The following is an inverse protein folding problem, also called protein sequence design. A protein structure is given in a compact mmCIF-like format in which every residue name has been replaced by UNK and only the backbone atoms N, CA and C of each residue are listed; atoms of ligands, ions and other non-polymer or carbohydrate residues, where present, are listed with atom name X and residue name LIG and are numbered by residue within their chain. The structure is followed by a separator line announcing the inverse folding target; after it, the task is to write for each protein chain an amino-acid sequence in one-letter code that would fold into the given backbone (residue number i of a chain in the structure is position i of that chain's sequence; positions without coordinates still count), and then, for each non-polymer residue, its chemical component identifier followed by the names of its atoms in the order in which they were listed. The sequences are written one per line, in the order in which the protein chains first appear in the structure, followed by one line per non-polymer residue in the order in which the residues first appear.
data_IF_228762246671
#
_entry.id   IF_228762246671
#
_cell.length_a   1.000
_cell.length_b   1.000
_cell.length_c   1.000
_cell.angle_alpha   90.00
_cell.angle_beta   90.00
_cell.angle_gamma   90.00
#
_symmetry.space_group_name_H-M   'P 1'
#
loop_
_entity.id
_entity.type
_entity.pdbx_description
1 polymer ?
#
# COMPACT_ATOMS: atom_id res chain seq x y z
N UNK A 1 1.00 13.04 -36.40
CA UNK A 1 -0.94 13.59 -36.46
C UNK A 1 -0.59 13.66 -34.88
N UNK A 2 -2.19 14.15 -34.95
CA UNK A 2 -2.79 14.22 -33.65
C UNK A 2 -3.46 12.99 -33.30
N UNK A 3 -3.87 12.17 -32.58
CA UNK A 3 -4.85 11.01 -32.49
C UNK A 3 -5.67 11.66 -31.15
N UNK A 4 -7.12 11.21 -31.23
CA UNK A 4 -8.37 11.28 -31.07
C UNK A 4 -8.49 9.92 -30.31
N UNK A 5 -8.80 9.83 -28.95
CA UNK A 5 -8.80 8.68 -28.11
C UNK A 5 -10.49 8.46 -27.16
N UNK A 6 -11.33 7.72 -27.47
CA UNK A 6 -12.28 7.61 -26.29
C UNK A 6 -12.38 6.62 -25.50
N UNK A 7 -12.78 6.81 -24.14
CA UNK A 7 -12.58 6.18 -22.77
C UNK A 7 -13.70 5.95 -22.44
N UNK A 8 -14.76 4.60 -22.65
CA UNK A 8 -15.63 4.41 -21.51
C UNK A 8 -15.07 3.44 -20.74
N UNK A 9 -15.52 4.09 -18.78
CA UNK A 9 -15.11 2.94 -17.62
C UNK A 9 -16.81 3.00 -16.77
N UNK A 10 -17.86 1.80 -16.78
CA UNK A 10 -18.28 1.59 -15.83
C UNK A 10 -18.36 1.61 -14.34
N UNK A 11 -18.81 2.85 -13.73
CA UNK A 11 -18.41 2.51 -12.24
C UNK A 11 -18.72 1.67 -11.06
N UNK A 12 -20.05 1.42 -11.59
CA UNK A 12 -20.40 -0.39 -11.00
C UNK A 12 -21.11 -1.26 -11.96
N UNK A 13 -20.71 -2.60 -11.35
CA UNK A 13 -20.91 -3.71 -12.13
C UNK A 13 -21.56 -4.32 -11.53
N UNK A 14 -22.65 -4.37 -10.53
CA UNK A 14 -23.21 -5.32 -9.33
C UNK A 14 -24.69 -5.76 -10.56
N UNK A 15 -24.93 -5.08 -11.57
CA UNK A 15 -26.14 -5.82 -12.24
C UNK A 15 -25.34 -6.69 -12.75
N UNK A 16 -24.27 -6.49 -13.74
CA UNK A 16 -23.47 -7.34 -14.67
C UNK A 16 -23.35 -8.78 -13.52
N UNK A 17 -22.67 -8.43 -12.65
CA UNK A 17 -22.63 -9.43 -11.34
C UNK A 17 -23.85 -10.61 -11.43
N UNK A 18 -24.73 -9.96 -10.53
CA UNK A 18 -26.05 -10.49 -10.68
C UNK A 18 -26.52 -11.64 -11.84
N UNK A 19 -26.72 -10.68 -12.94
CA UNK A 19 -27.01 -11.50 -14.43
C UNK A 19 -26.23 -12.65 -14.75
N UNK A 20 -24.82 -12.25 -14.57
CA UNK A 20 -23.70 -13.74 -15.35
C UNK A 20 -23.28 -14.18 -14.11
N UNK A 21 -23.31 -13.99 -13.00
CA UNK A 21 -22.74 -15.07 -11.90
C UNK A 21 -23.56 -15.23 -10.57
N UNK A 22 -24.42 -14.59 -9.84
CA UNK A 22 -25.56 -14.81 -8.75
C UNK A 22 -26.75 -15.31 -9.18
N UNK A 23 -27.46 -15.14 -10.36
CA UNK A 23 -28.62 -16.15 -10.77
C UNK A 23 -28.58 -16.86 -11.57
N UNK A 24 -27.11 -17.35 -12.30
CA UNK A 24 -27.21 -18.27 -13.07
C UNK A 24 -26.51 -19.22 -12.53
N UNK A 25 -26.09 -19.12 -11.01
CA UNK A 25 -25.03 -20.20 -9.93
C UNK A 25 -26.00 -20.25 -9.01
N UNK A 26 -26.75 -21.70 -8.61
CA UNK A 26 -27.31 -21.88 -7.76
C UNK A 26 -26.74 -21.10 -6.30
N UNK A 27 -25.45 -21.59 -5.85
CA UNK A 27 -24.43 -21.28 -4.90
C UNK A 27 -23.32 -20.89 -4.93
N UNK A 28 -22.42 -20.04 -4.68
CA UNK A 28 -21.04 -19.83 -5.07
C UNK A 28 -20.48 -19.06 -3.99
N UNK A 29 -19.47 -19.93 -3.96
CA UNK A 29 -18.22 -19.67 -2.53
C UNK A 29 -17.45 -18.44 -3.07
N UNK A 30 -17.78 -17.32 -2.56
CA UNK A 30 -16.33 -16.17 -2.82
C UNK A 30 -15.50 -16.02 -1.34
N UNK A 31 -14.61 -16.33 -1.51
CA UNK A 31 -13.23 -16.50 -0.63
C UNK A 31 -11.92 -15.37 -1.12
N UNK A 32 -11.67 -14.56 0.11
CA UNK A 32 -10.42 -14.01 -0.26
C UNK A 32 -9.37 -13.66 1.17
N UNK A 33 -8.31 -13.77 1.04
CA UNK A 33 -7.95 -13.35 2.42
C UNK A 33 -8.26 -11.78 3.08
N UNK A 34 -8.71 -11.31 2.06
CA UNK A 34 -9.37 -9.96 2.40
C UNK A 34 -10.87 -9.58 1.58
N UNK A 35 -11.62 -9.50 2.12
CA UNK A 35 -13.36 -9.43 1.64
C UNK A 35 -13.82 -7.99 2.21
N UNK A 36 -12.88 -7.76 4.06
CA UNK A 36 -13.76 -6.52 4.22
C UNK A 36 -12.65 -5.47 4.10
N UNK A 37 -13.35 -4.34 4.55
CA UNK A 37 -12.65 -3.05 4.40
C UNK A 37 -13.40 -2.11 5.85
N UNK A 38 -12.15 -1.89 6.48
CA UNK A 38 -13.08 -1.01 7.45
C UNK A 38 -13.68 -1.97 8.84
N UNK A 39 -12.94 -3.10 8.94
CA UNK A 39 -13.67 -3.95 9.40
C UNK A 39 -15.33 -4.35 8.93
N UNK A 40 -15.67 -4.30 8.17
CA UNK A 40 -17.09 -4.45 7.00
C UNK A 40 -16.87 -5.10 5.62
N UNK A 41 -17.83 -5.88 5.87
CA UNK A 41 -18.44 -6.23 4.29
C UNK A 41 -19.15 -5.27 3.72
N UNK A 42 -19.56 -4.31 3.99
CA UNK A 42 -20.24 -3.14 3.32
C UNK A 42 -19.89 -2.74 1.83
N UNK A 43 -18.02 -2.63 1.48
CA UNK A 43 -17.78 -2.08 0.49
C UNK A 43 -18.18 -3.22 -0.68
N UNK A 44 -17.75 -4.72 0.07
CA UNK A 44 -17.96 -5.72 -0.84
C UNK A 44 -19.68 -5.71 -1.27
N UNK A 45 -20.35 -5.74 -0.35
CA UNK A 45 -22.13 -5.99 -0.98
C UNK A 45 -22.29 -4.84 -1.87
N UNK A 46 -21.63 -3.39 -1.08
CA UNK A 46 -21.95 -2.68 -2.24
C UNK A 46 -21.36 -2.59 -3.95
N UNK A 47 -20.42 -3.45 -4.15
CA UNK A 47 -19.77 -2.88 -5.22
C UNK A 47 -20.12 -4.52 -6.16
N UNK A 48 -20.45 -6.04 -5.40
CA UNK A 48 -20.56 -6.95 -6.13
C UNK A 48 -22.23 -7.34 -6.51
N UNK A 49 -22.86 -6.58 -5.31
CA UNK A 49 -24.79 -6.60 -5.61
C UNK A 49 -24.85 -7.74 -4.55
N UNK A 50 -23.99 -8.33 -3.78
CA UNK A 50 -24.69 -9.39 -2.97
C UNK A 50 -25.68 -8.89 -1.26
N UNK A 51 -26.13 -9.07 -0.94
CA UNK A 51 -27.22 -8.88 0.26
C UNK A 51 -27.50 -10.14 0.74
N UNK A 52 -27.61 -9.60 2.56
CA UNK A 52 -28.25 -10.75 3.67
C UNK A 52 -29.68 -10.76 3.26
N UNK A 53 -30.82 -9.80 2.48
CA UNK A 53 -31.71 -10.22 2.40
C UNK A 53 -32.24 -10.76 0.83
N UNK A 54 -30.65 -11.20 0.41
CA UNK A 54 -30.93 -12.24 -1.09
C UNK A 54 -30.38 -13.63 -0.54
N UNK A 55 -30.24 -13.75 0.65
CA UNK A 55 -29.86 -15.14 1.45
C UNK A 55 -28.19 -14.94 1.21
N UNK A 56 -27.82 -14.08 1.07
CA UNK A 56 -25.70 -14.33 1.17
C UNK A 56 -25.68 -14.03 2.41
N UNK A 57 -24.54 -15.17 2.56
CA UNK A 57 -23.88 -14.82 4.17
C UNK A 57 -22.40 -14.20 4.02
N UNK A 58 -22.47 -13.58 4.77
CA UNK A 58 -21.06 -13.09 5.01
C UNK A 58 -20.52 -13.70 6.30
N UNK A 59 -18.92 -14.22 6.10
CA UNK A 59 -18.29 -14.95 7.16
C UNK A 59 -16.66 -14.23 7.39
N UNK A 60 -16.56 -13.54 8.27
CA UNK A 60 -15.34 -13.92 8.80
C UNK A 60 -14.43 -14.53 9.53
N UNK A 61 -13.04 -14.98 9.06
CA UNK A 61 -12.70 -16.30 9.89
C UNK A 61 -11.67 -15.32 10.25
N UNK A 62 -11.37 -15.53 11.92
CA UNK A 62 -9.91 -15.08 12.46
C UNK A 62 -8.86 -15.61 11.74
N UNK A 63 -7.63 -14.71 12.00
CA UNK A 63 -6.39 -15.19 11.73
C UNK A 63 -5.77 -16.32 12.28
N UNK A 64 -5.17 -16.86 12.04
CA UNK A 64 -4.53 -18.23 12.58
C UNK A 64 -3.36 -17.94 13.39
N UNK A 65 -2.77 -16.31 12.84
CA UNK A 65 -1.55 -15.94 13.49
C UNK A 65 -1.79 -15.25 15.05
N UNK A 66 -0.53 -14.88 15.63
CA UNK A 66 -0.49 -14.03 16.49
C UNK A 66 0.33 -12.97 16.21
N UNK A 67 -0.24 -11.97 15.75
CA UNK A 67 0.62 -10.68 15.06
C UNK A 67 1.07 -10.00 16.01
N UNK A 68 0.12 -10.03 17.43
CA UNK A 68 1.26 -9.31 18.51
C UNK A 68 2.80 -9.80 18.90
N UNK A 69 2.82 -11.14 18.90
CA UNK A 69 4.34 -11.52 19.30
C UNK A 69 5.08 -11.41 17.95
N UNK A 70 4.37 -11.96 16.85
CA UNK A 70 5.03 -11.87 15.75
C UNK A 70 5.89 -10.59 15.32
N UNK A 71 5.41 -9.91 14.96
CA UNK A 71 5.79 -8.15 14.81
C UNK A 71 5.33 -7.06 15.08
N UNK A 72 5.74 -6.22 14.42
CA UNK A 72 5.46 -4.59 15.14
C UNK A 72 5.06 -3.78 14.00
N UNK A 73 3.88 -2.83 14.34
CA UNK A 73 4.19 -1.45 13.34
C UNK A 73 4.92 -0.54 13.80
N UNK A 74 5.92 -0.38 13.02
CA UNK A 74 6.74 1.15 13.02
C UNK A 74 6.07 2.34 12.53
N UNK A 75 5.81 3.54 12.98
CA UNK A 75 5.61 4.70 12.62
C UNK A 75 6.58 5.82 12.93
N UNK A 76 7.83 6.08 12.21
CA UNK A 76 8.66 6.78 12.46
C UNK A 76 7.97 8.24 12.81
N UNK A 77 8.53 9.02 13.80
CA UNK A 77 7.79 10.52 14.41
C UNK A 77 8.21 11.54 12.70
N UNK A 78 7.83 11.31 11.70
CA UNK A 78 8.25 11.99 10.50
C UNK A 78 7.45 13.02 10.64
N UNK A 79 8.37 14.22 10.52
CA UNK A 79 8.25 15.94 10.69
C UNK A 79 7.15 16.45 9.76
N UNK A 80 7.39 15.66 8.28
CA UNK A 80 6.52 15.73 7.26
C UNK A 80 5.33 15.01 7.02
N UNK A 81 4.48 15.62 6.80
CA UNK A 81 3.17 14.80 6.20
C UNK A 81 3.63 14.50 4.61
N UNK A 82 3.08 13.24 3.72
CA UNK A 82 3.02 12.93 2.37
C UNK A 82 2.18 13.78 1.75
N UNK A 83 2.14 15.02 1.43
CA UNK A 83 1.69 15.98 0.82
C UNK A 83 2.60 16.23 -0.59
N UNK A 84 1.07 16.68 -1.30
CA UNK A 84 1.91 17.09 -2.52
C UNK A 84 3.52 17.72 -2.70
N UNK A 85 2.83 18.98 -1.82
CA UNK A 85 4.31 20.39 -1.30
C UNK A 85 5.41 19.74 -1.06
N UNK A 86 5.35 18.29 0.25
CA UNK A 86 5.94 18.26 1.00
C UNK A 86 6.86 16.87 0.72
N UNK A 87 6.44 16.54 -0.53
CA UNK A 87 6.91 14.98 -1.38
C UNK A 87 8.54 15.03 -1.16
N UNK A 88 9.15 15.93 -1.21
CA UNK A 88 10.82 16.24 -1.58
C UNK A 88 11.31 15.68 0.05
N UNK A 89 10.93 16.81 0.93
CA UNK A 89 11.26 16.50 2.45
C UNK A 89 10.67 15.01 3.30
N UNK A 90 9.68 14.54 2.52
CA UNK A 90 9.13 13.48 3.18
C UNK A 90 9.52 12.15 2.85
N UNK A 91 10.08 11.74 1.44
CA UNK A 91 10.71 11.16 0.51
C UNK A 91 12.33 10.94 1.16
N UNK A 92 12.96 12.12 1.48
CA UNK A 92 14.17 12.42 1.93
C UNK A 92 14.63 11.74 3.37
N UNK A 93 13.06 12.13 4.27
CA UNK A 93 13.33 11.80 6.00
C UNK A 93 13.12 10.12 5.65
N UNK A 94 12.06 9.51 4.58
CA UNK A 94 12.13 7.95 4.71
C UNK A 94 13.28 7.60 4.46
N UNK A 95 14.16 7.83 3.15
CA UNK A 95 15.71 7.26 2.55
C UNK A 95 16.67 7.17 3.66
N UNK A 96 16.44 8.58 4.48
CA UNK A 96 17.51 8.40 5.51
C UNK A 96 17.33 7.60 6.64
N UNK A 97 15.63 7.46 6.82
CA UNK A 97 15.00 6.37 8.21
C UNK A 97 15.95 4.53 7.54
N UNK A 98 15.53 4.34 6.10
CA UNK A 98 15.58 3.43 5.55
C UNK A 98 17.34 3.14 5.63
N UNK A 99 17.67 3.96 5.54
CA UNK A 99 19.56 3.75 5.17
C UNK A 99 19.68 3.48 6.43
N UNK A 100 19.44 3.93 7.87
CA UNK A 100 19.39 3.34 9.22
C UNK A 100 19.54 2.18 9.61
N UNK A 101 17.67 1.75 8.85
CA UNK A 101 17.07 0.64 8.74
C UNK A 101 18.24 -0.56 8.18
N UNK A 102 18.53 -0.42 7.18
CA UNK A 102 20.01 -1.42 6.23
C UNK A 102 20.86 -1.57 6.62
N UNK A 103 21.10 -0.06 7.31
CA UNK A 103 22.87 -0.57 7.87
C UNK A 103 22.75 -1.02 9.44
N UNK A 104 21.52 -1.67 10.34
CA UNK A 104 21.66 -1.80 11.60
C UNK A 104 21.87 -3.49 11.16
N UNK A 105 21.70 -3.72 10.15
CA UNK A 105 21.99 -5.47 9.31
C UNK A 105 21.32 -6.63 10.07
N UNK A 106 20.01 -5.76 10.87
CA UNK A 106 19.17 -6.59 11.49
C UNK A 106 18.39 -7.53 10.82
N UNK A 107 17.99 -7.34 9.23
CA UNK A 107 16.93 -7.54 7.97
C UNK A 107 17.84 -8.14 7.07
N UNK A 108 17.14 -9.33 6.63
CA UNK A 108 18.06 -9.90 5.34
C UNK A 108 17.36 -9.63 4.44
N UNK A 109 15.49 -9.71 4.22
CA UNK A 109 14.37 -9.61 3.00
C UNK A 109 14.13 -8.33 3.84
N UNK A 110 13.93 -7.28 2.94
CA UNK A 110 13.52 -6.14 2.78
C UNK A 110 12.65 -5.95 1.31
N UNK A 111 11.23 -5.38 1.73
CA UNK A 111 10.23 -4.52 0.91
C UNK A 111 9.95 -3.58 0.76
N UNK A 112 9.83 -2.44 0.34
CA UNK A 112 9.34 -0.99 -0.08
C UNK A 112 8.45 -1.17 -1.12
N UNK A 113 7.63 -0.39 -0.68
CA UNK A 113 6.32 -0.63 -1.84
C UNK A 113 5.73 1.44 -1.65
N UNK A 114 5.83 1.65 -2.87
CA UNK A 114 5.71 3.00 -3.46
C UNK A 114 3.57 3.15 -3.79
N UNK A 115 3.15 4.13 -3.44
CA UNK A 115 1.64 4.42 -3.76
C UNK A 115 1.98 4.78 -5.52
N UNK A 116 3.06 5.42 -6.16
CA UNK A 116 3.44 5.79 -7.66
C UNK A 116 4.89 6.02 -7.47
N UNK A 117 4.93 5.73 -9.19
CA UNK A 117 6.23 5.57 -9.73
C UNK A 117 7.00 6.64 -9.48
N UNK A 118 6.36 7.58 -9.64
CA UNK A 118 7.23 9.22 -9.21
C UNK A 118 8.05 9.27 -7.52
N UNK A 119 7.18 8.85 -6.72
CA UNK A 119 7.63 8.75 -5.56
C UNK A 119 8.86 7.52 -5.70
N UNK A 120 8.85 6.22 -6.07
CA UNK A 120 9.70 5.25 -6.01
C UNK A 120 10.75 5.77 -6.68
N UNK A 121 11.04 6.29 -8.23
CA UNK A 121 12.09 6.89 -8.51
C UNK A 121 12.97 8.01 -7.55
N UNK A 122 12.13 9.08 -7.11
CA UNK A 122 12.44 9.83 -5.98
C UNK A 122 13.44 9.19 -5.05
N UNK A 123 12.66 8.36 -4.54
CA UNK A 123 13.46 7.82 -3.22
C UNK A 123 15.09 6.76 -3.82
N UNK A 124 14.71 6.38 -5.02
CA UNK A 124 15.71 5.50 -5.66
C UNK A 124 17.09 6.55 -5.83
N UNK A 125 16.58 7.84 -6.46
CA UNK A 125 17.95 9.29 -6.22
C UNK A 125 18.64 9.47 -4.84
N UNK A 126 17.39 8.96 -3.74
CA UNK A 126 18.07 9.22 -2.78
C UNK A 126 18.86 7.99 -1.69
N UNK A 127 18.91 7.23 -2.92
CA UNK A 127 19.80 5.53 -1.98
C UNK A 127 20.35 4.96 -3.20
N UNK A 128 21.11 5.64 -3.78
CA UNK A 128 21.49 5.53 -5.11
C UNK A 128 23.20 4.53 -4.60
N UNK A 129 24.11 5.08 -3.93
CA UNK A 129 24.70 4.42 -3.36
C UNK A 129 24.97 3.23 -2.68
N UNK A 130 23.22 2.23 -2.59
CA UNK A 130 22.87 0.94 -1.93
C UNK A 130 22.60 0.42 -3.07
N UNK A 131 22.37 0.85 -4.53
CA UNK A 131 21.35 0.28 -5.71
C UNK A 131 21.89 -1.43 -5.82
N UNK A 132 22.89 -1.36 -5.78
CA UNK A 132 23.66 -3.40 -5.97
C UNK A 132 22.76 -4.17 -5.18
N UNK A 133 22.13 -3.47 -3.65
CA UNK A 133 21.37 -4.75 -2.60
C UNK A 133 20.05 -4.10 -3.55
N UNK A 134 19.63 -3.57 -4.39
CA UNK A 134 17.83 -2.97 -4.24
C UNK A 134 17.17 -4.10 -5.79
N UNK A 135 16.39 -4.87 -5.46
CA UNK A 135 15.80 -5.39 -6.97
C UNK A 135 14.43 -4.45 -7.23
N UNK A 136 14.75 -3.62 -8.48
CA UNK A 136 13.70 -2.30 -8.33
C UNK A 136 12.84 -3.19 -9.68
N UNK A 137 11.03 -2.72 -9.18
CA UNK A 137 9.82 -3.22 -10.39
C UNK A 137 10.24 -2.43 -11.65
N UNK A 138 10.35 -3.56 -12.88
CA UNK A 138 10.75 -3.04 -14.03
C UNK A 138 12.04 -3.27 -14.24
N UNK A 139 13.04 -3.15 -13.58
CA UNK A 139 14.46 -3.76 -14.34
C UNK A 139 14.34 -5.11 -15.10
N UNK A 140 14.06 -6.00 -14.39
CA UNK A 140 13.64 -7.36 -14.42
C UNK A 140 11.81 -7.70 -14.41
N UNK A 141 11.84 -9.27 -15.42
CA UNK A 141 10.41 -9.40 -15.34
C UNK A 141 9.94 -9.78 -13.48
N UNK A 142 8.59 -9.63 -13.03
CA UNK A 142 8.74 -9.67 -11.77
C UNK A 142 9.12 -11.45 -10.80
N UNK A 143 9.21 -12.21 -11.28
CA UNK A 143 9.47 -13.40 -11.56
C UNK A 143 11.40 -13.77 -11.09
N UNK A 144 11.88 -12.68 -11.76
CA UNK A 144 12.99 -13.02 -11.74
C UNK A 144 13.66 -12.59 -10.74
N UNK A 145 13.22 -10.93 -10.16
CA UNK A 145 13.28 -10.47 -8.90
C UNK A 145 13.30 -10.99 -7.78
N UNK A 146 12.11 -12.10 -7.76
CA UNK A 146 12.00 -12.71 -6.69
C UNK A 146 12.64 -13.82 -6.13
N UNK A 147 13.31 -14.39 -7.30
CA UNK A 147 14.01 -15.69 -7.64
C UNK A 147 15.82 -15.19 -7.02
N UNK A 148 15.93 -14.14 -7.52
CA UNK A 148 16.97 -13.26 -7.19
C UNK A 148 17.08 -12.79 -5.51
N UNK A 149 15.88 -12.26 -5.16
CA UNK A 149 15.43 -12.00 -3.98
C UNK A 149 15.98 -13.26 -2.82
N UNK A 150 15.28 -14.44 -3.30
CA UNK A 150 15.43 -15.49 -2.45
C UNK A 150 17.15 -15.85 -2.46
N UNK A 151 17.22 -16.01 -3.71
CA UNK A 151 19.05 -16.64 -4.14
C UNK A 151 19.80 -16.14 -3.00
N UNK A 152 19.84 -14.71 -2.66
CA UNK A 152 20.38 -13.67 -1.61
C UNK A 152 20.20 -13.64 -0.43
N UNK A 153 19.06 -13.88 0.23
CA UNK A 153 18.41 -13.89 1.28
C UNK A 153 18.74 -15.43 1.99
N UNK A 154 18.90 -16.71 1.46
CA UNK A 154 19.60 -17.65 1.53
C UNK A 154 21.05 -17.78 1.64
N UNK A 155 21.49 -16.98 0.56
CA UNK A 155 23.06 -16.70 0.67
C UNK A 155 23.50 -16.03 2.32
N UNK A 156 22.72 -15.90 3.23
CA UNK A 156 22.87 -14.58 3.85
C UNK A 156 23.38 -13.32 3.55
N UNK A 157 22.74 -13.01 2.60
CA UNK A 157 23.46 -11.14 1.83
C UNK A 157 21.89 -10.90 2.41
N UNK A 158 21.70 -9.21 2.12
CA UNK A 158 20.82 -8.34 2.28
C UNK A 158 20.10 -8.28 1.07
N UNK A 159 18.59 -7.94 0.90
CA UNK A 159 18.28 -7.45 -0.43
C UNK A 159 16.97 -7.39 -0.02
N UNK A 160 16.86 -6.06 -1.09
CA UNK A 160 15.34 -5.19 -0.96
C UNK A 160 14.74 -5.34 -2.34
N UNK A 161 13.49 -5.73 -2.17
CA UNK A 161 12.68 -5.78 -3.07
C UNK A 161 12.03 -3.89 -3.01
N UNK A 162 12.18 -3.65 -3.99
CA UNK A 162 11.48 -2.04 -4.41
C UNK A 162 10.27 -2.07 -5.51
N UNK A 163 9.24 -1.76 -4.98
CA UNK A 163 8.36 -1.53 -5.98
C UNK A 163 7.36 -0.90 -5.65
N UNK A 164 5.77 -0.75 -6.72
CA UNK A 164 4.52 -0.28 -6.72
C UNK A 164 3.95 -1.13 -5.36
N UNK A 165 2.85 -0.83 -5.02
CA UNK A 165 1.95 -1.60 -4.33
C UNK A 165 1.47 -2.87 -5.03
N UNK A 166 0.85 -2.65 -6.77
CA UNK A 166 0.56 -3.99 -6.96
C UNK A 166 1.81 -4.85 -7.37
N UNK A 167 3.17 -4.71 -6.83
CA UNK A 167 4.27 -5.20 -6.98
C UNK A 167 4.17 -6.49 -6.11
N UNK A 168 3.25 -5.98 -4.86
CA UNK A 168 3.29 -6.79 -3.62
C UNK A 168 2.37 -7.69 -3.51
N UNK A 169 1.18 -7.60 -4.57
CA UNK A 169 0.19 -8.48 -4.49
C UNK A 169 0.66 -10.01 -5.69
N UNK A 170 -0.12 -11.18 -4.66
CA UNK A 170 0.90 -12.33 -4.65
C UNK A 170 2.13 -12.80 -4.25
N UNK A 171 2.82 -11.81 -3.67
CA UNK A 171 4.00 -11.82 -3.46
C UNK A 171 3.95 -12.88 -1.93
N UNK A 172 4.42 -14.55 -2.13
CA UNK A 172 5.02 -14.90 -1.31
C UNK A 172 6.24 -15.47 -0.68
N UNK A 173 6.39 -14.60 0.37
CA UNK A 173 7.62 -14.55 1.04
C UNK A 173 7.44 -14.59 2.65
N UNK A 174 7.84 -15.71 2.85
CA UNK A 174 7.85 -16.21 4.30
C UNK A 174 9.19 -16.20 5.04
N UNK A 175 9.20 -16.00 6.41
CA UNK A 175 10.23 -16.32 7.55
C UNK A 175 11.41 -14.72 6.70
N UNK A 176 12.74 -15.30 6.94
CA UNK A 176 14.13 -14.74 6.62
C UNK A 176 13.70 -13.99 5.53
N UNK A 177 13.27 -14.82 4.02
CA UNK A 177 12.52 -13.57 3.23
C UNK A 177 11.86 -12.55 3.05
N UNK A 178 11.12 -12.57 4.06
CA UNK A 178 10.99 -10.74 4.36
C UNK A 178 10.37 -10.71 6.10
N UNK A 179 11.06 -10.04 6.66
CA UNK A 179 11.40 -9.49 7.65
C UNK A 179 10.91 -8.11 8.43
N UNK A 180 11.05 -7.26 6.65
CA UNK A 180 10.43 -5.73 7.03
C UNK A 180 10.01 -5.19 5.63
N UNK A 181 9.05 -4.99 6.66
CA UNK A 181 8.48 -4.04 4.91
C UNK A 181 8.00 -2.38 5.43
N UNK A 182 8.77 -2.33 4.28
CA UNK A 182 8.46 -0.07 4.09
C UNK A 182 7.64 -0.08 3.27
N UNK A 183 6.76 0.70 4.20
CA UNK A 183 4.93 1.55 3.17
C UNK A 183 5.98 3.16 3.11
N UNK A 184 6.09 3.79 1.64
CA UNK A 184 6.00 5.04 1.53
C UNK A 184 4.63 6.09 2.42
N UNK A 185 3.94 5.88 1.87
CA UNK A 185 2.14 6.66 2.30
C UNK A 185 1.31 5.56 2.42
N UNK A 186 -0.43 6.10 2.98
CA UNK A 186 -1.08 5.47 2.35
C UNK A 186 -1.96 5.78 1.36
N UNK A 187 -1.76 4.39 0.20
CA UNK A 187 -2.50 4.61 -0.87
C UNK A 187 -3.81 4.72 -1.24
N UNK A 188 -3.83 6.54 -1.09
CA UNK A 188 -6.02 6.83 -1.85
C UNK A 188 -5.68 6.56 -2.83
N UNK A 189 -6.95 6.62 -3.43
CA UNK A 189 -7.17 6.89 -5.06
C UNK A 189 -6.93 8.01 -5.30
N UNK A 190 -6.54 7.92 -6.64
CA UNK A 190 -6.16 9.49 -7.53
C UNK A 190 -7.08 10.26 -7.50
N UNK A 191 -7.12 11.42 -7.07
CA UNK A 191 -8.54 12.46 -7.08
C UNK A 191 -8.12 13.31 -8.56
N UNK A 192 -7.08 12.99 -9.24
CA UNK A 192 -7.32 13.37 -10.69
C UNK A 192 -7.95 12.25 -11.77
N UNK A 193 -7.86 11.12 -10.98
CA UNK A 193 -8.42 10.25 -11.94
C UNK A 193 -9.95 10.38 -12.29
N UNK A 194 -10.45 10.32 -13.74
CA UNK A 194 -12.01 10.66 -14.43
C UNK A 194 -12.97 9.90 -13.70
N UNK A 195 -12.44 8.36 -13.74
CA UNK A 195 -13.84 8.04 -12.21
C UNK A 195 -13.90 7.38 -11.26
N UNK A 196 -12.76 8.23 -10.91
CA UNK A 196 -12.69 8.58 -9.26
C UNK A 196 -13.69 9.75 -9.16
N UNK A 197 -13.56 11.15 -9.70
CA UNK A 197 -14.20 12.19 -9.78
C UNK A 197 -15.55 11.55 -10.13
N UNK A 198 -16.06 10.91 -11.05
CA UNK A 198 -17.03 10.87 -11.58
C UNK A 198 -18.21 10.03 -10.55
N UNK A 199 -17.12 9.06 -9.92
CA UNK A 199 -17.76 8.47 -8.74
C UNK A 199 -18.02 9.03 -7.60
N UNK A 200 -17.31 10.31 -7.46
CA UNK A 200 -17.81 11.13 -6.27
C UNK A 200 -18.43 12.02 -6.21
N UNK A 201 -19.20 12.46 -7.66
CA UNK A 201 -19.86 13.28 -8.07
C UNK A 201 -21.48 12.30 -8.09
N UNK A 202 -21.61 11.34 -8.69
CA UNK A 202 -22.27 10.29 -8.30
C UNK A 202 -22.94 10.09 -6.54
N UNK A 203 -21.72 10.07 -5.83
CA UNK A 203 -21.81 9.97 -4.67
C UNK A 203 -22.69 11.34 -3.74
N UNK A 204 -22.07 12.46 -4.19
CA UNK A 204 -22.47 13.52 -3.86
C UNK A 204 -23.72 13.72 -4.04
N UNK A 205 -24.06 13.14 -5.58
CA UNK A 205 -25.53 13.64 -5.55
C UNK A 205 -26.65 12.45 -5.39
N UNK A 206 -26.13 11.48 -4.49
CA UNK A 206 -26.53 10.86 -3.50
C UNK A 206 -26.45 10.90 -1.47
N UNK A 207 -26.43 12.38 -1.62
CA UNK A 207 -25.89 12.74 -0.35
C UNK A 207 -24.53 12.24 0.27
N UNK A 208 -24.11 11.44 -0.38
CA UNK A 208 -23.06 10.30 0.27
C UNK A 208 -21.71 11.81 0.40
N UNK A 209 -20.78 11.52 1.48
CA UNK A 209 -19.04 12.05 1.60
C UNK A 209 -17.96 11.05 0.86
N UNK A 210 -17.79 11.24 -0.44
CA UNK A 210 -16.97 10.59 -1.43
C UNK A 210 -15.32 9.95 -0.36
N UNK A 211 -15.21 10.97 0.28
CA UNK A 211 -13.91 10.32 1.30
C UNK A 211 -14.33 9.40 1.85
N UNK A 212 -15.40 9.16 2.41
CA UNK A 212 -16.26 8.26 3.67
C UNK A 212 -16.22 6.84 2.70
N UNK A 213 -16.69 7.07 2.00
CA UNK A 213 -17.02 5.68 1.40
C UNK A 213 -16.11 5.52 -0.40
N UNK A 214 -15.72 6.20 -0.67
CA UNK A 214 -14.72 5.93 -1.76
C UNK A 214 -13.43 5.55 -1.08
N UNK A 215 -12.65 6.80 -0.88
CA UNK A 215 -11.43 7.13 -0.58
C UNK A 215 -10.56 6.25 0.73
N UNK A 216 -11.43 6.34 1.80
CA UNK A 216 -10.94 5.61 2.86
C UNK A 216 -11.01 4.21 2.94
N UNK A 217 -12.29 3.70 2.81
CA UNK A 217 -12.15 2.27 2.21
C UNK A 217 -10.94 1.67 1.28
N UNK A 218 -10.78 2.63 0.28
CA UNK A 218 -10.15 1.77 -0.37
C UNK A 218 -8.74 1.66 -0.32
N UNK A 219 -8.07 3.05 0.41
CA UNK A 219 -6.57 2.94 2.03
C UNK A 219 -7.26 1.90 2.85
N UNK A 220 -8.08 1.84 3.43
CA UNK A 220 -8.17 0.68 4.42
C UNK A 220 -7.81 -0.58 3.58
N UNK A 221 -8.23 -1.25 2.48
CA UNK A 221 -8.29 -2.13 1.84
C UNK A 221 -6.76 -2.47 1.21
N UNK A 222 -6.27 -1.69 0.52
CA UNK A 222 -4.68 -1.14 0.07
C UNK A 222 -3.90 -0.99 1.66
N UNK A 223 -3.83 -0.91 2.51
CA UNK A 223 -3.56 -0.93 3.92
C UNK A 223 -3.13 -2.16 4.66
N UNK A 224 -4.39 -2.71 4.60
CA UNK A 224 -4.48 -4.35 4.92
C UNK A 224 -3.54 -5.35 4.22
N UNK A 225 -3.72 -5.54 2.63
CA UNK A 225 -2.87 -5.90 1.84
C UNK A 225 -1.53 -5.67 2.07
N UNK A 226 -0.48 -4.39 2.11
CA UNK A 226 0.59 -4.11 2.37
C UNK A 226 1.20 -4.59 3.83
N UNK A 227 0.44 -4.59 4.25
CA UNK A 227 0.83 -4.93 6.19
C UNK A 227 0.57 -6.42 6.32
N UNK A 228 -0.28 -7.18 5.31
CA UNK A 228 -0.44 -8.79 4.88
C UNK A 228 0.61 -9.41 4.19
N UNK A 229 1.77 -8.54 3.96
CA UNK A 229 2.78 -8.97 2.97
C UNK A 229 3.76 -9.34 4.81
N UNK A 230 3.59 -9.08 5.61
CA UNK A 230 4.96 -9.34 6.59
C UNK A 230 4.46 -10.92 7.07
N UNK A 231 3.38 -11.31 7.61
CA UNK A 231 3.00 -12.15 8.63
C UNK A 231 2.30 -13.47 7.53
N UNK A 232 3.16 -14.34 7.30
CA UNK A 232 2.51 -15.09 5.76
C UNK A 232 2.21 -16.28 6.69
N UNK A 233 3.00 -17.00 7.90
CA UNK A 233 3.09 -18.03 8.34
C UNK A 233 3.35 -18.35 9.91
N UNK A 234 3.60 -19.07 10.58
CA UNK A 234 3.89 -18.66 12.10
C UNK A 234 5.03 -18.17 12.43
N UNK A 235 6.13 -18.67 11.35
CA UNK A 235 7.43 -18.41 11.51
C UNK A 235 7.83 -17.19 11.58
N UNK A 236 6.90 -16.63 10.95
CA UNK A 236 7.43 -15.09 10.15
C UNK A 236 7.49 -13.98 11.18
N UNK A 237 8.34 -13.10 11.53
CA UNK A 237 8.97 -12.22 12.31
C UNK A 237 9.38 -10.86 11.96
N UNK A 238 8.85 -10.04 12.38
CA UNK A 238 9.66 -8.37 12.08
C UNK A 238 9.07 -7.37 11.73
N UNK A 239 8.81 -6.33 11.24
CA UNK A 239 8.15 -4.99 11.40
C UNK A 239 7.58 -4.57 10.00
N UNK A 240 6.73 -3.32 10.39
CA UNK A 240 6.37 -3.22 9.32
C UNK A 240 6.35 -1.73 9.37
N UNK A 241 7.06 -0.94 8.42
CA UNK A 241 7.73 0.64 8.83
C UNK A 241 6.49 1.27 7.82
N UNK A 242 5.77 2.40 8.50
CA UNK A 242 4.66 3.02 7.78
C UNK A 242 5.33 4.73 7.42
N UNK A 243 5.53 5.16 6.83
CA UNK A 243 5.84 6.56 6.65
C UNK A 243 5.02 7.34 6.90
N UNK A 244 4.33 7.29 7.06
CA UNK A 244 2.53 8.20 6.81
C UNK A 244 2.30 8.52 8.43
N UNK A 245 2.71 9.47 8.43
CA UNK A 245 2.07 10.41 10.30
C UNK A 245 0.97 10.17 10.53
N UNK A 246 -0.20 10.28 9.28
CA UNK A 246 -1.48 10.77 8.74
C UNK A 246 -2.71 9.71 9.97
N UNK A 247 -1.75 8.72 9.58
CA UNK A 247 -2.50 7.46 10.38
C UNK A 247 -2.46 7.45 11.82
N UNK A 248 -1.81 8.39 13.01
CA UNK A 248 -1.52 9.54 14.04
C UNK A 248 -2.25 10.78 14.33
N UNK A 249 -2.18 11.18 13.16
CA UNK A 249 -2.12 13.04 13.30
C UNK A 249 -3.87 12.77 12.69
N UNK A 250 -4.20 12.08 11.91
CA UNK A 250 -5.21 12.48 11.47
C UNK A 250 -6.61 11.69 11.83
N UNK A 251 -8.10 12.25 12.31
CA UNK A 251 -9.22 11.16 12.95
C UNK A 251 -9.79 9.88 12.47
N UNK A 252 -9.09 10.02 10.80
CA UNK A 252 -9.53 8.97 10.19
C UNK A 252 -8.50 7.70 10.45
N UNK A 253 -7.28 7.99 10.59
CA UNK A 253 -6.27 6.95 11.21
C UNK A 253 -6.38 6.04 12.40
N UNK A 254 -7.18 6.41 13.16
CA UNK A 254 -7.39 5.25 13.98
C UNK A 254 -8.34 4.07 13.27
N UNK A 255 -8.80 4.45 12.63
CA UNK A 255 -10.06 3.72 12.26
C UNK A 255 -9.03 2.86 11.11
N UNK A 256 -8.41 3.16 10.04
CA UNK A 256 -7.18 2.12 9.55
C UNK A 256 -6.35 1.34 10.33
N UNK A 257 -5.80 2.17 11.31
CA UNK A 257 -5.56 1.12 12.25
C UNK A 257 -5.77 0.04 13.29
N UNK A 258 -7.74 0.27 13.23
CA UNK A 258 -8.58 -0.61 13.81
C UNK A 258 -8.56 -1.62 12.77
N UNK A 259 -8.28 -1.28 11.64
CA UNK A 259 -9.18 -2.26 10.72
C UNK A 259 -7.37 -3.60 10.05
N UNK A 260 -6.38 -3.06 11.07
CA UNK A 260 -5.33 -3.67 10.69
C UNK A 260 -5.23 -5.11 11.75
N UNK A 261 -4.68 -6.32 11.51
CA UNK A 261 -4.23 -7.20 12.81
C UNK A 261 -3.85 -6.13 14.10
N UNK A 262 -3.87 -6.19 15.15
CA UNK A 262 -3.40 -6.06 16.18
C UNK A 262 -1.93 -6.23 16.42
N UNK A 263 -1.23 -4.97 16.69
CA UNK A 263 0.04 -4.76 16.46
C UNK A 263 0.68 -4.05 17.41
N UNK A 264 1.52 -4.17 18.27
CA UNK A 264 2.43 -3.12 18.67
C UNK A 264 2.75 -2.52 18.12
N UNK A 265 2.60 -0.80 18.47
CA UNK A 265 3.21 0.48 17.81
C UNK A 265 4.39 1.04 18.32
N UNK A 266 5.40 0.94 17.65
CA UNK A 266 6.48 2.04 18.13
C UNK A 266 6.83 2.85 17.61
N UNK A 267 7.05 4.21 17.47
CA UNK A 267 7.51 6.11 17.24
C UNK A 267 8.80 6.31 17.31
N UNK A 268 9.83 5.76 16.87
CA UNK A 268 10.91 6.28 16.87
C UNK A 268 11.66 7.35 15.95
N UNK A 269 11.85 8.56 16.80
CA UNK A 269 12.57 9.25 15.74
C UNK A 269 13.35 8.97 14.95
N UNK A 270 13.15 10.33 13.71
CA UNK A 270 13.72 10.07 12.67
C UNK A 270 15.11 10.90 12.46
N UNK A 271 15.90 10.35 11.67
CA UNK A 271 17.31 11.44 12.05
C UNK A 271 17.18 12.86 10.63
N UNK A 272 18.10 13.50 11.35
CA UNK A 272 17.86 14.86 10.33
C UNK A 272 18.78 14.94 9.54
N UNK A 273 17.48 15.25 8.16
CA UNK A 273 17.44 15.58 6.77
C UNK A 273 18.25 16.33 6.17
N UNK A 274 19.70 16.88 5.54
CA UNK A 274 19.49 18.05 5.10
C UNK A 274 19.39 17.49 3.89
N UNK A 275 18.20 17.87 3.11
CA UNK A 275 17.61 18.26 1.86
C UNK A 275 18.41 19.03 0.96
N UNK A 276 19.23 18.83 -0.02
CA UNK A 276 19.69 19.53 -1.10
C UNK A 276 18.92 20.58 -1.41
N UNK A 277 18.76 22.14 -1.73
CA UNK A 277 17.80 23.25 -2.48
C UNK A 277 17.61 22.73 -3.58
N UNK A 278 16.39 22.54 -4.08
CA UNK A 278 16.02 22.72 -5.83
C UNK A 278 16.84 23.73 -5.78
N UNK A 279 17.88 23.51 -6.99
CA UNK A 279 17.89 24.02 -8.04
C UNK A 279 16.58 25.25 -8.71
N UNK A 280 17.07 26.51 -8.48
CA UNK A 280 15.92 27.42 -8.94
C UNK A 280 15.65 27.04 -10.36
N UNK A 281 14.36 26.96 -11.09
CA UNK A 281 14.01 26.71 -12.53
C UNK A 281 14.61 28.44 -13.27
N UNK A 282 15.52 28.06 -14.17
CA UNK A 282 16.02 29.01 -14.62
C UNK A 282 14.73 30.13 -15.34
N UNK A 283 15.15 31.42 -14.41
CA UNK A 283 14.50 32.11 -14.97
C UNK A 283 14.26 32.00 -17.02
N UNK A 284 13.26 31.97 -17.56
CA UNK A 284 13.47 32.22 -19.21
C UNK A 284 13.28 33.46 -18.78
N UNK A 285 14.16 34.64 -19.32
CA UNK A 285 14.26 36.12 -19.91
C UNK A 285 13.51 35.82 -20.82
N UNK A 286 12.22 36.38 -21.26
CA UNK A 286 11.62 36.83 -22.36
C UNK A 286 12.48 37.65 -23.00
N UNK A 287 12.65 37.15 -24.29
CA UNK A 287 13.28 38.60 -25.06
C UNK A 287 12.22 38.61 -26.29
#
# INVERSE_FOLDING_TARGET
QLHVWFHCVGIRVSEQLERLLWRSVPHIIVTSATLRSLNSFSRLQEMSGLKEKAGDRFVALDSPFNHVEQGKLVIPQMRYEPTIDNEEQHIAEMAAYFREQLESKKHHGMLVLFASGRAMQRFLEHVADVRLLLLVQGDQPRYRLVELHRKRVESGERSVLVGLQSFAEGLDLKGELLTQVHIHKIAFPPIDSPVVITEGEWLKSLNRYPFEVQSLPSASFNLIQQVGRLIRSHACRGEVVIYDKRLLTKNYGQRLLNALPVFPIEQPAVPDVIVKPKAKPARRRRR
#
